data_IF_065978767709
#
_entry.id   IF_065978767709
#
_cell.length_a   1.000
_cell.length_b   1.000
_cell.length_c   1.000
_cell.angle_alpha   90.00
_cell.angle_beta   90.00
_cell.angle_gamma   90.00
#
_symmetry.space_group_name_H-M   'P 1'
#
loop_
_entity.id
_entity.type
_entity.pdbx_description
1 polymer ?
#
# COMPACT_ATOMS: atom_id res chain seq x y z
N UNK A 1 -38.92 5.70 15.79
CA UNK A 1 -38.08 5.06 14.12
C UNK A 1 -37.72 3.75 14.23
N UNK A 2 -37.80 2.94 13.91
CA UNK A 2 -36.88 1.01 14.00
C UNK A 2 -36.25 1.52 13.14
N UNK A 3 -34.64 1.99 13.79
CA UNK A 3 -33.43 1.95 12.95
C UNK A 3 -33.04 0.49 12.92
N UNK A 4 -33.43 -0.43 11.77
CA UNK A 4 -32.88 -1.57 11.85
C UNK A 4 -31.14 -1.60 11.19
N UNK A 5 -30.06 -1.77 11.84
CA UNK A 5 -28.90 -1.91 11.70
C UNK A 5 -28.37 -3.06 11.15
N UNK A 6 -28.25 -2.90 9.65
CA UNK A 6 -27.28 -4.04 8.78
C UNK A 6 -26.13 -4.00 9.35
N UNK A 7 -24.82 -4.75 9.91
CA UNK A 7 -23.78 -4.65 9.98
C UNK A 7 -23.23 -5.48 8.77
N UNK A 8 -22.77 -4.70 8.02
CA UNK A 8 -22.01 -5.35 6.61
C UNK A 8 -20.74 -6.11 6.87
N UNK A 9 -19.79 -5.38 8.17
CA UNK A 9 -18.44 -6.22 8.86
C UNK A 9 -18.57 -6.31 9.98
N UNK A 10 -18.80 -7.32 10.39
CA UNK A 10 -18.56 -7.90 12.24
C UNK A 10 -17.35 -7.60 12.62
N UNK A 11 -16.98 -6.25 13.16
CA UNK A 11 -15.39 -5.81 13.92
C UNK A 11 -15.41 -6.00 15.39
N UNK A 12 -14.42 -7.14 16.08
CA UNK A 12 -14.63 -7.07 17.46
C UNK A 12 -14.27 -5.83 18.32
N UNK A 13 -13.02 -5.00 17.96
CA UNK A 13 -12.41 -4.27 17.92
C UNK A 13 -11.83 -3.27 17.43
N UNK A 14 -12.03 -1.87 18.19
CA UNK A 14 -11.25 -0.80 17.28
C UNK A 14 -10.08 -1.10 16.61
N UNK A 15 -8.66 -1.97 17.08
CA UNK A 15 -7.93 -1.91 16.38
C UNK A 15 -7.70 -2.45 14.86
N UNK A 16 -8.65 -3.69 15.20
CA UNK A 16 -8.91 -4.50 13.90
C UNK A 16 -9.62 -3.43 12.59
N UNK A 17 -9.94 -2.64 12.97
CA UNK A 17 -10.77 -1.59 12.01
C UNK A 17 -9.62 -1.06 11.59
N UNK A 18 -8.73 -0.53 12.18
CA UNK A 18 -7.69 0.54 11.98
C UNK A 18 -6.78 0.13 11.27
N UNK A 19 -6.33 -1.25 11.53
CA UNK A 19 -5.92 -1.97 10.84
C UNK A 19 -5.08 -1.80 9.17
N UNK A 20 -6.53 -1.91 8.27
CA UNK A 20 -5.90 -1.93 7.03
C UNK A 20 -5.18 -0.58 6.92
N UNK A 21 -5.68 0.59 7.26
CA UNK A 21 -5.54 1.63 7.15
C UNK A 21 -3.55 2.00 7.32
N UNK A 22 -3.42 1.52 8.60
CA UNK A 22 -1.96 1.73 9.23
C UNK A 22 -1.25 0.28 8.39
N UNK A 23 -1.73 -0.95 8.18
CA UNK A 23 -0.61 -1.56 7.66
C UNK A 23 -0.34 -1.17 5.97
N UNK A 24 -1.22 -0.73 5.52
CA UNK A 24 -1.11 -0.03 3.99
C UNK A 24 -0.38 0.95 3.95
N UNK A 25 -0.42 2.08 5.05
CA UNK A 25 0.63 3.29 5.28
C UNK A 25 2.04 3.01 6.03
N UNK A 26 1.98 1.73 6.28
CA UNK A 26 3.54 1.05 6.77
C UNK A 26 4.19 0.60 5.62
N UNK A 27 3.68 -0.14 4.69
CA UNK A 27 3.84 -0.38 3.58
C UNK A 27 4.33 0.55 2.33
N UNK A 28 3.84 1.66 2.35
CA UNK A 28 4.08 2.97 1.66
C UNK A 28 5.33 3.62 2.53
N UNK A 29 5.29 3.92 3.57
CA UNK A 29 6.67 4.40 4.15
C UNK A 29 7.48 3.63 4.18
N UNK A 30 7.31 2.26 4.26
CA UNK A 30 8.54 1.28 4.08
C UNK A 30 9.08 1.65 2.66
N UNK A 31 8.66 2.10 1.76
CA UNK A 31 8.95 1.84 0.06
C UNK A 31 9.43 3.23 0.28
N UNK A 32 8.92 4.34 0.46
CA UNK A 32 9.74 5.65 0.78
C UNK A 32 10.83 5.71 1.36
N UNK A 33 11.06 4.89 2.36
CA UNK A 33 12.72 5.06 2.98
C UNK A 33 13.77 4.15 2.45
N UNK A 34 12.90 2.95 1.31
CA UNK A 34 14.00 2.27 0.63
C UNK A 34 14.10 2.89 -0.13
N UNK A 35 13.73 3.93 -0.64
CA UNK A 35 14.26 4.74 -1.85
C UNK A 35 14.99 5.78 -1.67
N UNK A 36 14.82 6.32 0.01
CA UNK A 36 15.73 6.75 0.60
C UNK A 36 17.25 6.36 0.97
N UNK A 37 17.02 4.98 1.26
CA UNK A 37 18.37 4.31 1.48
C UNK A 37 19.04 3.70 0.33
N UNK A 38 18.29 3.23 -0.19
CA UNK A 38 19.08 2.34 -1.53
C UNK A 38 18.69 3.72 -2.99
N UNK A 39 20.08 4.18 -3.22
CA UNK A 39 20.32 4.61 -4.46
C UNK A 39 19.62 3.85 -5.70
N UNK A 40 18.62 4.96 -6.73
CA UNK A 40 17.92 4.10 -7.54
C UNK A 40 18.73 3.76 -8.65
N UNK A 41 19.41 4.57 -8.84
CA UNK A 41 20.56 4.55 -9.55
C UNK A 41 21.79 3.61 -9.74
N UNK A 42 21.90 3.08 -10.74
CA UNK A 42 23.34 1.66 -10.61
C UNK A 42 24.58 2.27 -10.95
N UNK A 43 25.49 1.93 -10.42
CA UNK A 43 27.24 2.55 -10.92
C UNK A 43 27.02 1.76 -12.36
N UNK A 44 27.59 2.23 -12.83
CA UNK A 44 28.26 1.96 -14.35
C UNK A 44 29.33 1.00 -15.04
N UNK A 45 29.96 1.43 -13.61
CA UNK A 45 31.04 1.46 -14.01
C UNK A 45 32.27 0.34 -14.43
N UNK A 46 31.64 -0.82 -14.45
CA UNK A 46 31.93 -2.24 -14.56
C UNK A 46 30.98 -2.68 -15.60
N UNK A 47 30.23 -2.36 -16.28
CA UNK A 47 29.02 -3.02 -17.24
C UNK A 47 29.81 -2.51 -18.69
N UNK A 48 29.27 -3.78 -19.19
CA UNK A 48 29.52 -3.17 -20.82
C UNK A 48 28.60 -3.17 -21.49
N UNK A 49 28.09 -1.98 -21.78
CA UNK A 49 27.13 -1.63 -22.71
C UNK A 49 25.89 -2.11 -22.37
N UNK A 50 25.43 -1.79 -20.79
CA UNK A 50 23.97 -1.84 -20.09
C UNK A 50 22.50 -0.90 -21.03
N UNK A 51 21.99 -2.06 -21.22
CA UNK A 51 20.72 -1.13 -22.11
C UNK A 51 19.85 -0.12 -20.67
N UNK A 52 19.45 0.75 -21.00
CA UNK A 52 18.51 1.20 -19.98
C UNK A 52 17.34 0.67 -19.41
N UNK A 53 16.83 0.07 -19.61
CA UNK A 53 16.27 -1.36 -19.78
C UNK A 53 17.31 -1.86 -18.52
N UNK A 54 17.85 -2.59 -18.42
CA UNK A 54 18.59 -3.69 -17.87
C UNK A 54 18.68 -2.66 -16.38
N UNK A 55 19.33 -1.95 -16.87
CA UNK A 55 19.55 -0.89 -15.09
C UNK A 55 18.24 -0.67 -14.64
N UNK A 56 17.24 -0.45 -15.15
CA UNK A 56 16.05 -0.02 -14.60
C UNK A 56 15.73 -1.57 -13.57
N UNK A 57 15.94 -2.43 -13.91
CA UNK A 57 15.35 -3.98 -14.03
C UNK A 57 15.88 -4.39 -12.68
N UNK A 58 17.66 -4.54 -12.89
CA UNK A 58 18.53 -4.76 -12.64
C UNK A 58 18.24 -4.48 -10.91
N UNK A 59 18.13 -2.94 -10.78
CA UNK A 59 18.48 -2.30 -9.36
C UNK A 59 16.89 -2.52 -9.10
N UNK A 60 15.66 -2.60 -9.86
CA UNK A 60 14.31 -2.98 -8.95
C UNK A 60 14.09 -3.91 -8.63
N UNK A 61 14.97 -4.84 -8.91
CA UNK A 61 14.85 -6.42 -8.42
C UNK A 61 14.88 -6.48 -6.40
N UNK A 62 16.07 -5.88 -6.67
CA UNK A 62 16.51 -5.76 -5.47
C UNK A 62 15.84 -4.96 -4.27
N UNK A 63 15.27 -3.99 -4.98
CA UNK A 63 13.66 -3.22 -4.26
C UNK A 63 13.42 -3.73 -4.03
N UNK A 64 12.21 -4.89 -5.42
CA UNK A 64 11.45 -5.46 -4.97
C UNK A 64 11.57 -6.78 -3.89
N UNK A 65 12.61 -7.11 -3.79
CA UNK A 65 12.85 -8.46 -2.91
C UNK A 65 12.44 -7.53 -1.57
N UNK A 66 13.34 -6.15 -1.00
CA UNK A 66 13.61 -5.54 0.12
C UNK A 66 12.01 -5.45 0.36
N UNK A 67 11.35 -4.93 -0.50
CA UNK A 67 9.73 -4.21 -0.34
C UNK A 67 8.85 -5.71 0.20
N UNK A 68 9.03 -6.42 -0.52
CA UNK A 68 8.06 -7.76 -0.07
C UNK A 68 8.30 -8.54 1.26
N UNK A 69 9.90 -8.32 1.45
CA UNK A 69 10.00 -8.86 3.35
C UNK A 69 9.32 -7.73 3.84
N UNK A 70 9.82 -6.81 4.10
CA UNK A 70 9.18 -5.67 4.63
C UNK A 70 7.16 -5.97 4.58
N UNK A 71 6.72 -5.86 3.86
CA UNK A 71 5.20 -6.46 3.42
C UNK A 71 4.60 -7.37 4.07
N UNK A 72 5.48 -8.55 4.16
CA UNK A 72 5.92 -9.61 4.81
C UNK A 72 6.04 -9.71 6.33
N UNK A 73 7.14 -8.89 6.97
CA UNK A 73 6.87 -8.48 8.18
C UNK A 73 6.12 -7.55 8.76
N UNK A 74 5.49 -6.87 8.55
CA UNK A 74 4.08 -5.93 8.60
C UNK A 74 2.55 -6.49 8.54
N UNK A 75 2.86 -7.47 8.15
CA UNK A 75 1.52 -8.60 8.14
C UNK A 75 1.57 -9.71 8.83
N UNK A 76 2.88 -10.17 9.00
CA UNK A 76 2.78 -11.13 9.89
C UNK A 76 2.95 -10.70 11.26
N UNK A 77 3.46 -9.16 11.75
CA UNK A 77 3.17 -8.46 12.85
C UNK A 77 1.56 -8.59 12.95
N UNK A 78 0.43 -7.58 12.00
CA UNK A 78 -0.79 -8.06 12.47
C UNK A 78 -1.18 -8.98 13.09
N UNK A 79 -0.71 -9.95 12.09
CA UNK A 79 -1.36 -11.45 12.79
C UNK A 79 -0.79 -12.00 13.91
N UNK A 80 0.17 -11.97 14.09
CA UNK A 80 0.92 -12.56 15.63
C UNK A 80 0.92 -11.84 16.49
N UNK A 81 1.41 -10.39 16.34
CA UNK A 81 2.03 -9.29 17.26
C UNK A 81 0.43 -8.64 18.13
N UNK A 82 0.14 -7.83 17.43
CA UNK A 82 -1.16 -7.17 17.24
C UNK A 82 -2.74 -7.85 17.34
N UNK A 83 -2.31 -9.32 16.79
CA UNK A 83 -3.73 -10.39 16.95
C UNK A 83 -4.75 -9.91 16.27
N UNK A 84 -4.73 -9.45 15.23
CA UNK A 84 -6.00 -8.48 14.57
C UNK A 84 -7.07 -9.89 13.82
N UNK A 85 -8.33 -9.45 13.98
CA UNK A 85 -9.23 -10.23 13.66
C UNK A 85 -9.01 -10.61 12.09
N UNK A 86 -8.96 -11.95 11.69
CA UNK A 86 -8.52 -11.89 10.12
C UNK A 86 -9.35 -13.36 9.76
N UNK A 87 -10.29 -13.32 9.40
CA UNK A 87 -11.36 -14.51 8.72
C UNK A 87 -10.38 -15.37 7.51
N UNK A 88 -9.08 -14.40 6.85
CA UNK A 88 -8.47 -15.20 5.60
C UNK A 88 -6.97 -14.92 5.83
N UNK A 89 -6.39 -15.30 6.29
CA UNK A 89 -5.14 -14.91 6.75
C UNK A 89 -3.98 -15.13 5.17
N UNK A 90 -4.42 -15.80 4.84
CA UNK A 90 -3.90 -16.22 3.27
C UNK A 90 -4.13 -15.02 2.00
N UNK A 91 -5.22 -14.53 2.21
CA UNK A 91 -5.42 -13.23 1.48
C UNK A 91 -4.95 -12.10 1.43
N UNK A 92 -5.05 -12.19 2.74
CA UNK A 92 -4.15 -10.80 3.73
C UNK A 92 -2.40 -10.64 3.46
N UNK A 93 -2.03 -11.61 3.52
CA UNK A 93 -0.29 -11.85 2.63
C UNK A 93 -0.46 -11.75 1.38
N UNK A 94 -1.57 -12.13 0.20
CA UNK A 94 -1.33 -12.15 -0.90
C UNK A 94 -1.91 -10.54 -1.60
N UNK A 95 -3.07 -10.17 -0.33
CA UNK A 95 -3.16 -8.45 -1.00
C UNK A 95 -1.83 -7.60 -0.46
N UNK A 96 -1.06 -8.26 0.66
CA UNK A 96 0.12 -7.19 0.69
C UNK A 96 1.37 -7.35 -0.03
N UNK A 97 1.18 -8.45 -0.52
CA UNK A 97 2.55 -8.16 -2.01
C UNK A 97 1.79 -7.65 -3.09
N UNK A 98 0.57 -7.89 -3.55
CA UNK A 98 0.17 -6.91 -4.96
C UNK A 98 0.13 -5.42 -4.32
N UNK A 99 -0.30 -5.19 -3.05
CA UNK A 99 -0.08 -3.37 -2.64
C UNK A 99 1.25 -3.13 -2.55
N UNK A 100 2.26 -4.58 -2.30
CA UNK A 100 4.11 -4.06 -2.21
C UNK A 100 4.28 -4.05 -3.45
N UNK A 101 3.44 -4.77 -4.13
CA UNK A 101 4.28 -4.54 -5.63
C UNK A 101 4.18 -3.02 -6.25
N UNK A 102 2.75 -2.70 -6.41
CA UNK A 102 2.07 -1.83 -6.63
C UNK A 102 2.69 -0.47 -6.37
N UNK A 103 3.02 -0.34 -4.98
CA UNK A 103 3.53 0.72 -4.36
C UNK A 103 5.31 1.05 -4.66
N UNK A 104 6.12 -0.26 -4.99
CA UNK A 104 7.33 -0.19 -4.81
C UNK A 104 7.44 -0.07 -6.04
N UNK A 105 7.10 -0.33 -7.39
CA UNK A 105 7.01 0.15 -8.36
C UNK A 105 6.49 1.46 -9.10
N UNK A 106 5.80 2.01 -8.15
CA UNK A 106 5.15 3.25 -8.37
C UNK A 106 6.50 4.12 -8.00
N UNK A 107 6.51 3.65 -6.53
CA UNK A 107 7.78 5.05 -5.89
C UNK A 107 9.12 4.67 -6.81
N UNK A 108 9.52 3.45 -6.95
CA UNK A 108 10.67 3.40 -7.80
C UNK A 108 10.43 3.94 -9.28
N UNK A 109 9.64 3.71 -9.99
CA UNK A 109 9.49 4.69 -10.89
C UNK A 109 9.90 6.02 -11.33
N UNK A 110 8.74 6.56 -10.18
CA UNK A 110 8.90 8.11 -9.99
C UNK A 110 10.64 8.53 -9.57
N UNK A 111 10.72 7.74 -8.63
CA UNK A 111 12.14 8.16 -8.16
C UNK A 111 13.06 7.99 -9.07
N UNK A 112 13.29 7.02 -9.93
CA UNK A 112 14.34 6.66 -11.19
C UNK A 112 14.05 7.75 -12.51
N UNK A 113 13.15 8.49 -12.48
CA UNK A 113 12.96 9.36 -13.50
C UNK A 113 13.30 10.15 -13.20
N UNK A 114 12.72 10.89 -12.17
CA UNK A 114 12.79 12.62 -11.22
C UNK A 114 13.55 12.54 -10.49
N UNK A 115 14.83 11.55 -9.62
CA UNK A 115 15.66 11.73 -9.02
C UNK A 115 15.17 12.13 -7.44
N UNK A 116 15.37 13.30 -6.81
CA UNK A 116 15.18 14.17 -5.69
C UNK A 116 13.86 14.64 -5.60
N UNK A 117 13.73 15.13 -6.85
CA UNK A 117 11.89 15.53 -6.79
C UNK A 117 10.87 14.39 -6.83
N UNK A 118 11.58 13.14 -7.57
CA UNK A 118 10.44 12.13 -7.44
C UNK A 118 10.48 11.51 -6.42
N UNK A 119 11.38 11.91 -5.09
CA UNK A 119 11.30 11.64 -3.74
C UNK A 119 10.15 12.25 -2.97
N UNK A 120 10.27 13.65 -3.66
CA UNK A 120 9.48 14.65 -2.89
C UNK A 120 8.17 14.72 -3.47
N UNK A 121 7.71 14.39 -5.09
CA UNK A 121 6.63 13.83 -5.03
C UNK A 121 6.03 13.09 -4.70
N UNK A 122 6.85 11.93 -4.67
CA UNK A 122 5.81 10.37 -3.31
C UNK A 122 5.58 10.79 -2.60
N UNK A 123 6.52 12.00 -1.32
CA UNK A 123 6.01 12.42 -0.14
C UNK A 123 4.10 12.92 -0.30
N UNK A 124 4.68 14.02 -1.35
CA UNK A 124 3.38 14.92 -1.43
C UNK A 124 1.91 13.89 -1.49
N UNK A 125 2.22 12.80 -2.73
CA UNK A 125 1.46 11.52 -2.96
C UNK A 125 1.16 10.75 -1.88
N UNK A 126 1.98 10.48 -1.23
CA UNK A 126 1.39 10.12 0.63
C UNK A 126 0.49 10.89 1.50
N UNK A 127 0.99 12.30 1.43
CA UNK A 127 -0.20 12.84 2.07
C UNK A 127 -1.28 13.17 1.71
N UNK A 128 -1.78 13.56 0.17
CA UNK A 128 -2.86 13.54 -0.15
C UNK A 128 -3.94 12.16 -0.09
N UNK A 129 -3.31 10.85 -0.32
CA UNK A 129 -3.46 9.08 -0.05
C UNK A 129 -3.99 9.04 1.25
N UNK A 130 -3.47 9.79 2.32
CA UNK A 130 -3.79 9.81 3.50
C UNK A 130 -5.20 10.58 3.53
N UNK A 131 -5.20 12.11 3.74
CA UNK A 131 -6.30 12.72 3.84
C UNK A 131 -7.17 12.23 2.67
N UNK A 132 -7.62 11.59 1.26
CA UNK A 132 -8.42 11.03 0.71
C UNK A 132 -8.67 9.95 0.63
N UNK A 133 -7.65 9.10 1.82
CA UNK A 133 -8.24 7.31 1.32
C UNK A 133 -9.60 6.87 2.44
N UNK A 134 -10.68 7.28 2.73
CA UNK A 134 -11.52 6.96 3.70
C UNK A 134 -10.82 6.14 4.93
N UNK A 135 -9.76 5.91 5.27
CA UNK A 135 -8.93 4.96 6.33
C UNK A 135 -9.46 4.92 7.48
N UNK A 136 -9.71 5.96 7.64
CA UNK A 136 -10.70 6.82 8.94
C UNK A 136 -12.38 7.30 9.21
N UNK A 137 -12.65 7.99 8.25
CA UNK A 137 -13.86 8.42 7.56
C UNK A 137 -14.57 7.87 6.61
N UNK A 138 -15.86 7.92 6.41
CA UNK A 138 -16.45 7.38 4.76
C UNK A 138 -15.96 8.72 3.77
N UNK A 139 -16.29 7.93 2.86
CA UNK A 139 -15.75 8.49 1.31
C UNK A 139 -17.07 9.82 1.00
N UNK A 140 -18.34 9.60 1.84
CA UNK A 140 -18.94 10.65 2.15
C UNK A 140 -18.82 12.10 2.27
N UNK A 141 -17.92 11.75 3.39
CA UNK A 141 -17.36 13.20 4.44
C UNK A 141 -16.47 13.96 3.84
N UNK A 142 -15.88 13.50 2.62
CA UNK A 142 -14.71 13.96 2.17
C UNK A 142 -15.16 15.10 1.58
N UNK A 143 -14.04 16.35 0.57
CA UNK A 143 -14.47 17.34 0.16
C UNK A 143 -14.59 16.82 -1.31
N UNK A 144 -15.10 17.22 -2.35
CA UNK A 144 -15.40 16.88 -3.66
C UNK A 144 -14.26 16.50 -4.70
N UNK A 145 -13.11 17.23 -4.18
CA UNK A 145 -11.47 17.43 -5.04
C UNK A 145 -11.19 16.17 -4.36
N UNK A 146 -11.00 15.86 -3.19
CA UNK A 146 -10.66 14.38 -2.62
C UNK A 146 -11.30 13.29 -3.04
N UNK A 147 -12.59 13.39 -3.80
CA UNK A 147 -13.40 12.34 -3.84
C UNK A 147 -13.26 11.90 -5.08
N UNK A 148 -12.84 13.05 -6.67
CA UNK A 148 -12.08 13.13 -7.89
C UNK A 148 -10.77 12.15 -8.00
N UNK A 149 -10.22 12.68 -6.78
CA UNK A 149 -8.17 12.00 -6.63
C UNK A 149 -8.63 10.73 -6.20
N UNK A 150 -9.51 10.70 -5.43
CA UNK A 150 -9.60 8.62 -4.75
C UNK A 150 -9.73 7.76 -5.54
N UNK A 151 -10.21 7.58 -6.94
CA UNK A 151 -10.14 7.42 -7.94
C UNK A 151 -8.69 6.73 -8.57
N UNK A 152 -7.96 7.58 -8.56
CA UNK A 152 -6.61 7.66 -9.20
C UNK A 152 -5.42 6.67 -8.39
N UNK A 153 -5.83 6.63 -7.01
CA UNK A 153 -4.71 6.62 -6.46
C UNK A 153 -5.13 4.54 -5.59
N UNK A 154 -3.71 4.10 -5.96
CA UNK A 154 -3.85 2.79 -5.32
C UNK A 154 -4.14 2.48 -3.67
N UNK A 155 -3.95 3.38 -2.87
CA UNK A 155 -4.27 3.58 -1.40
C UNK A 155 -5.56 2.82 -1.31
N UNK A 156 -6.71 3.69 -1.61
CA UNK A 156 -8.02 3.27 -1.06
C UNK A 156 -8.25 1.68 -1.22
N UNK A 157 -7.91 1.25 -2.67
CA UNK A 157 -8.32 -0.32 -3.01
C UNK A 157 -7.08 -0.87 -1.86
N UNK A 158 -6.41 -0.57 -2.04
CA UNK A 158 -5.28 -1.14 -0.93
C UNK A 158 -5.72 -1.76 0.62
N UNK A 159 -6.67 -0.50 1.54
CA UNK A 159 -7.26 -0.85 2.40
C UNK A 159 -8.56 -1.26 2.17
N UNK A 160 -9.38 -1.34 1.22
CA UNK A 160 -10.70 -1.91 1.35
C UNK A 160 -10.34 -3.40 0.67
N UNK A 161 -9.14 -3.80 -0.08
CA UNK A 161 -8.96 -5.46 -0.44
C UNK A 161 -8.48 -5.75 1.40
N UNK A 162 -7.53 -5.38 2.07
CA UNK A 162 -7.22 -5.89 3.32
C UNK A 162 -8.72 -5.37 3.97
N UNK A 163 -9.37 -4.43 3.95
CA UNK A 163 -10.64 -4.78 4.99
C UNK A 163 -11.68 -5.96 4.79
N UNK A 164 -11.31 -6.24 3.53
CA UNK A 164 -12.39 -7.78 2.86
C UNK A 164 -11.59 -9.22 3.82
N UNK A 165 -10.31 -9.02 3.60
CA UNK A 165 -9.57 -10.05 4.21
C UNK A 165 -9.57 -10.34 5.97
N UNK A 166 -10.00 -9.28 6.53
CA UNK A 166 -10.20 -9.19 7.72
C UNK A 166 -11.55 -9.33 8.61
N UNK A 167 -12.64 -8.64 7.60
CA UNK A 167 -13.82 -8.91 8.25
C UNK A 167 -14.60 -9.78 7.24
N UNK A 168 -14.17 -10.44 6.23
CA UNK A 168 -14.93 -11.31 5.31
C UNK A 168 -15.19 -10.80 4.27
N UNK A 169 -15.11 -11.95 2.79
CA UNK A 169 -15.05 -11.71 1.56
C UNK A 169 -16.90 -10.57 1.41
N UNK A 170 -16.75 -9.47 0.82
CA UNK A 170 -18.78 -9.28 0.72
C UNK A 170 -19.20 -9.21 -0.64
N UNK A 171 -19.54 -10.74 -1.60
CA UNK A 171 -19.74 -10.33 -2.88
C UNK A 171 -18.68 -10.71 -3.98
N UNK A 172 -18.21 -10.16 -4.93
CA UNK A 172 -17.32 -9.39 -5.60
C UNK A 172 -16.11 -8.69 -5.58
N UNK A 173 -16.06 -8.14 -4.33
CA UNK A 173 -15.58 -6.75 -3.89
C UNK A 173 -14.34 -6.73 -4.07
N UNK A 174 -13.58 -7.94 -3.50
CA UNK A 174 -12.13 -8.63 -3.45
C UNK A 174 -11.96 -8.20 -4.91
N UNK A 175 -12.52 -7.86 -6.07
CA UNK A 175 -11.88 -8.51 -7.02
C UNK A 175 -12.22 -7.41 -8.00
N UNK A 176 -12.74 -6.30 -7.66
CA UNK A 176 -13.43 -4.87 -8.37
C UNK A 176 -11.98 -4.33 -8.09
#
# INVERSE_FOLDING_TARGET
>A
VQTSVNKVYTIDNYGSAMAPFYSVLAIWVGCVILVAILKPHARTDNLIDPTRTELFFGRYILFFIMSQLQAFIIIAGDLYILKIQCLHPGLLYLTGFFTSLTFSLLIYALTYSFGDVGKAVVVIVMVLQIAGSSGTFPVELLPEFNRRIYILFPFPYAIDMMRECICGLYGTHYVQ
#
